data_IF_485836625894
#
_entry.id   IF_485836625894
#
_cell.length_a   1.000
_cell.length_b   1.000
_cell.length_c   1.000
_cell.angle_alpha   90.00
_cell.angle_beta   90.00
_cell.angle_gamma   90.00
#
_symmetry.space_group_name_H-M   'P 1'
#
loop_
_entity.id
_entity.type
_entity.pdbx_description
1 polymer ?
#
# COMPACT_ATOMS: atom_id res chain seq x y z
N UNK A 1 15.44 1.75 -20.14
CA UNK A 1 15.78 2.39 -18.87
C UNK A 1 15.93 4.15 -18.84
N UNK A 2 16.49 4.86 -19.39
CA UNK A 2 16.27 6.01 -19.85
C UNK A 2 15.07 6.80 -19.51
N UNK A 3 13.85 6.38 -20.25
CA UNK A 3 12.72 7.08 -20.23
C UNK A 3 11.36 6.74 -18.96
N UNK A 4 12.20 5.34 -18.46
CA UNK A 4 11.16 5.43 -17.03
C UNK A 4 11.63 6.32 -15.56
N UNK A 5 13.39 6.20 -15.62
CA UNK A 5 13.78 6.81 -14.82
C UNK A 5 13.35 8.38 -14.92
N UNK A 6 13.01 9.06 -16.29
CA UNK A 6 12.63 10.63 -16.56
C UNK A 6 11.46 10.58 -16.23
N UNK A 7 10.56 9.72 -16.23
CA UNK A 7 9.18 10.09 -15.81
C UNK A 7 9.05 9.96 -14.01
N UNK A 8 10.03 9.17 -13.75
CA UNK A 8 9.59 8.82 -12.28
C UNK A 8 10.55 9.86 -11.58
N UNK A 9 11.57 11.09 -12.17
CA UNK A 9 12.08 12.10 -11.68
C UNK A 9 10.91 13.43 -12.39
N UNK A 10 10.65 13.45 -13.22
CA UNK A 10 9.42 14.29 -13.69
C UNK A 10 7.95 14.31 -12.70
N UNK A 11 7.18 13.15 -12.15
CA UNK A 11 6.84 12.74 -10.82
C UNK A 11 7.24 13.33 -9.77
N UNK A 12 8.24 12.99 -9.55
CA UNK A 12 9.06 13.47 -8.30
C UNK A 12 9.20 15.12 -8.54
N UNK A 13 9.07 15.83 -9.33
CA UNK A 13 9.62 17.23 -9.53
C UNK A 13 8.36 17.88 -8.75
N UNK A 14 6.77 16.97 -9.57
CA UNK A 14 5.66 17.54 -9.69
C UNK A 14 5.12 17.20 -8.16
N UNK A 15 5.27 16.52 -7.52
CA UNK A 15 4.80 16.22 -6.50
C UNK A 15 5.55 17.12 -5.25
N UNK A 16 6.67 17.77 -5.79
CA UNK A 16 7.75 19.05 -4.74
C UNK A 16 6.92 20.36 -4.91
N UNK A 17 6.66 20.42 -6.11
CA UNK A 17 5.79 21.08 -6.60
C UNK A 17 4.25 21.88 -5.92
N UNK A 18 4.15 20.25 -5.77
CA UNK A 18 2.67 20.37 -5.31
C UNK A 18 2.34 21.00 -3.65
N UNK A 19 3.52 20.15 -3.12
CA UNK A 19 3.99 20.15 -1.67
C UNK A 19 4.26 21.99 -1.17
N UNK A 20 4.66 22.58 -2.14
CA UNK A 20 5.33 24.10 -1.75
C UNK A 20 4.00 24.71 -2.36
N UNK A 21 3.40 24.35 -3.45
CA UNK A 21 2.11 25.22 -3.40
C UNK A 21 1.05 25.39 -2.44
N UNK A 22 0.36 23.69 -1.61
CA UNK A 22 -0.11 23.66 -0.64
C UNK A 22 0.27 24.19 0.77
N UNK A 23 1.42 23.96 1.14
CA UNK A 23 2.38 24.76 2.41
C UNK A 23 1.92 26.52 2.09
N UNK A 24 1.93 27.03 0.76
CA UNK A 24 1.66 28.51 0.77
C UNK A 24 0.26 28.68 1.01
N UNK A 25 -0.99 28.11 0.31
CA UNK A 25 -2.50 27.96 0.70
C UNK A 25 -2.17 27.86 1.87
N UNK A 26 -1.92 27.25 2.92
CA UNK A 26 -2.06 26.74 4.23
C UNK A 26 -1.64 28.02 5.02
N UNK A 27 -0.59 28.77 4.80
CA UNK A 27 -0.29 29.65 4.79
C UNK A 27 -0.89 30.55 4.58
N UNK A 28 -1.53 31.24 3.53
CA UNK A 28 -2.50 32.06 2.83
C UNK A 28 -3.62 32.07 4.22
N UNK A 29 -4.24 31.23 4.42
CA UNK A 29 -5.24 30.74 4.95
C UNK A 29 -5.15 31.28 6.33
N UNK A 30 -4.12 31.42 7.02
CA UNK A 30 -4.01 31.68 9.04
C UNK A 30 -3.27 33.23 8.71
N UNK A 31 -3.43 34.06 7.41
CA UNK A 31 -3.31 35.32 7.51
C UNK A 31 -4.47 35.96 8.55
N UNK A 32 -4.25 36.71 9.50
CA UNK A 32 -5.45 37.27 9.47
C UNK A 32 -6.22 39.05 8.51
N UNK A 33 -7.15 38.63 8.41
CA UNK A 33 -8.05 39.62 7.40
C UNK A 33 -8.08 40.80 7.53
N UNK A 34 -7.03 42.33 7.84
CA UNK A 34 -7.05 43.40 7.93
C UNK A 34 -7.98 43.96 7.32
N UNK A 35 -9.17 44.15 7.37
CA UNK A 35 -9.98 45.17 6.36
C UNK A 35 -10.11 46.46 6.29
N UNK A 36 -9.71 47.35 6.04
CA UNK A 36 -9.41 48.89 6.04
C UNK A 36 -10.94 49.68 5.60
N UNK A 37 -11.64 49.61 6.19
CA UNK A 37 -12.79 50.93 6.46
C UNK A 37 -13.43 51.02 7.37
N UNK A 38 -13.16 52.11 8.31
CA UNK A 38 -13.74 53.27 7.84
C UNK A 38 -13.10 54.60 9.08
N UNK A 39 -12.45 55.14 8.60
CA UNK A 39 -12.23 56.55 9.72
C UNK A 39 -12.56 58.00 9.05
N UNK A 40 -13.55 58.67 8.79
CA UNK A 40 -13.63 60.17 8.82
C UNK A 40 -14.75 61.06 9.27
N UNK A 41 -14.85 61.57 10.16
CA UNK A 41 -15.40 62.81 10.64
C UNK A 41 -16.81 62.96 10.55
N UNK A 42 -17.50 63.79 11.57
CA UNK A 42 -17.06 64.70 13.04
C UNK A 42 -17.88 65.11 13.67
N UNK A 43 -17.00 65.23 14.98
CA UNK A 43 -17.81 66.48 16.14
C UNK A 43 -19.74 66.46 16.24
N UNK A 44 -20.21 66.28 17.66
CA UNK A 44 -20.70 67.97 18.37
C UNK A 44 -21.68 66.87 19.43
N UNK A 45 -21.89 67.64 20.42
CA UNK A 45 -22.72 67.84 21.79
C UNK A 45 -23.47 66.41 22.08
N UNK A 46 -24.07 66.43 23.45
CA UNK A 46 -23.74 67.08 24.82
C UNK A 46 -24.01 66.39 26.04
N UNK A 47 -23.74 66.86 27.19
CA UNK A 47 -23.66 66.70 28.83
C UNK A 47 -24.81 65.19 29.32
N UNK A 48 -24.48 64.58 30.00
CA UNK A 48 -24.18 65.05 31.54
C UNK A 48 -23.95 63.73 32.33
N UNK A 49 -22.97 63.67 33.29
CA UNK A 49 -23.19 63.23 34.53
C UNK A 49 -23.44 61.78 34.96
N UNK A 50 -22.07 60.91 35.84
CA UNK A 50 -22.48 60.48 37.48
C UNK A 50 -22.85 59.05 37.32
N UNK A 51 -21.75 58.34 37.88
CA UNK A 51 -21.49 57.24 38.48
C UNK A 51 -21.87 55.88 38.79
N UNK A 52 -20.50 55.66 38.33
CA UNK A 52 -19.81 54.54 39.32
C UNK A 52 -20.79 52.81 39.40
N UNK A 53 -20.79 52.16 38.04
CA UNK A 53 -20.15 50.47 38.31
C UNK A 53 -18.88 49.93 37.22
N UNK A 54 -17.99 49.75 37.87
CA UNK A 54 -17.32 49.20 36.62
C UNK A 54 -17.30 47.56 37.16
N UNK A 55 -18.65 47.28 36.10
CA UNK A 55 -18.27 45.83 36.00
C UNK A 55 -17.51 45.75 34.41
N UNK A 56 -16.39 44.83 35.26
CA UNK A 56 -14.98 44.31 34.31
C UNK A 56 -15.81 43.22 33.55
N UNK A 57 -16.10 43.28 32.88
CA UNK A 57 -16.26 41.79 31.90
C UNK A 57 -15.29 41.27 31.47
N UNK A 58 -15.40 40.32 31.88
CA UNK A 58 -14.01 39.29 31.91
C UNK A 58 -13.43 38.77 30.32
N UNK A 59 -12.97 39.66 29.79
CA UNK A 59 -12.31 39.32 28.81
C UNK A 59 -12.08 37.61 28.70
N UNK A 60 -12.91 36.81 28.30
CA UNK A 60 -13.03 35.85 27.64
C UNK A 60 -11.45 35.18 27.01
N UNK A 61 -10.58 34.29 27.86
CA UNK A 61 -9.60 34.48 27.37
C UNK A 61 -9.76 33.56 26.12
N UNK A 62 -8.81 33.78 24.88
CA UNK A 62 -9.10 32.90 23.83
C UNK A 62 -8.86 31.84 23.86
N UNK A 63 -9.50 30.73 23.48
CA UNK A 63 -9.98 29.57 23.30
C UNK A 63 -8.27 28.91 22.93
N UNK A 64 -7.89 28.57 23.46
CA UNK A 64 -6.35 27.87 22.95
C UNK A 64 -6.96 26.90 22.04
N UNK A 65 -6.46 27.49 20.39
CA UNK A 65 -7.10 26.60 19.53
C UNK A 65 -6.15 24.80 20.36
N UNK A 66 -7.12 23.84 20.57
CA UNK A 66 -6.68 22.39 20.77
C UNK A 66 -6.43 21.74 19.40
N UNK A 67 -5.10 21.59 19.28
CA UNK A 67 -4.63 21.20 18.42
C UNK A 67 -5.38 19.71 17.99
N UNK A 68 -5.91 19.38 16.96
CA UNK A 68 -6.30 18.37 16.40
C UNK A 68 -5.34 17.38 15.68
N UNK A 69 -4.95 16.03 16.96
CA UNK A 69 -4.56 15.23 17.34
C UNK A 69 -4.73 14.07 15.70
N UNK A 70 -6.07 13.97 15.36
CA UNK A 70 -7.00 13.20 14.56
C UNK A 70 -6.38 13.66 13.26
N UNK A 71 -6.54 14.89 12.84
CA UNK A 71 -6.41 15.03 11.46
C UNK A 71 -4.90 15.40 11.41
N UNK A 72 -4.23 15.32 12.38
CA UNK A 72 -2.50 15.43 12.53
C UNK A 72 -2.23 13.75 12.28
N UNK A 73 -3.31 12.99 13.08
CA UNK A 73 -2.41 11.26 12.61
C UNK A 73 -3.28 10.93 10.67
N UNK A 74 -4.02 11.65 10.69
CA UNK A 74 -4.72 11.06 9.26
C UNK A 74 -3.57 11.70 8.21
N UNK A 75 -3.54 12.86 8.34
CA UNK A 75 -2.23 13.38 7.37
C UNK A 75 -1.27 13.14 7.86
N UNK A 76 -0.58 13.06 8.59
CA UNK A 76 1.06 11.82 8.69
C UNK A 76 1.08 11.30 8.26
N UNK A 77 -0.01 9.80 8.29
CA UNK A 77 0.14 8.44 7.95
C UNK A 77 -0.25 8.71 6.53
N UNK A 78 -1.32 9.67 5.81
CA UNK A 78 -1.44 9.77 4.16
C UNK A 78 0.32 9.91 3.83
N UNK A 79 0.81 10.83 4.35
CA UNK A 79 1.88 11.50 4.03
C UNK A 79 2.97 10.30 3.77
N UNK A 80 3.16 9.81 4.92
CA UNK A 80 4.08 8.13 5.08
C UNK A 80 3.97 7.60 3.91
N UNK A 81 2.48 7.26 3.76
CA UNK A 81 2.21 5.98 2.87
C UNK A 81 2.50 6.65 1.59
N UNK A 82 2.14 7.35 1.14
CA UNK A 82 2.47 7.94 0.04
C UNK A 82 3.70 8.35 -0.49
N UNK A 83 4.89 8.71 0.33
CA UNK A 83 6.04 9.45 -0.14
C UNK A 83 6.76 8.49 0.57
N UNK A 84 6.99 7.69 1.79
CA UNK A 84 7.72 6.76 1.73
C UNK A 84 7.53 5.25 1.22
N UNK A 85 6.38 4.78 1.60
CA UNK A 85 5.82 3.54 1.65
C UNK A 85 5.58 3.38 -0.01
N UNK A 86 5.18 4.08 -0.87
CA UNK A 86 4.71 3.73 -2.16
C UNK A 86 5.84 3.68 -2.99
N UNK A 87 6.76 4.25 -2.61
CA UNK A 87 7.80 4.33 -3.64
C UNK A 87 8.37 2.82 -3.45
N UNK A 88 8.76 2.44 -2.40
CA UNK A 88 9.34 0.95 -1.73
C UNK A 88 8.80 0.00 -2.12
N UNK A 89 7.04 -0.23 -2.44
CA UNK A 89 6.08 -0.66 -2.51
C UNK A 89 6.14 -1.18 -4.20
N UNK A 90 6.21 0.20 -4.80
CA UNK A 90 6.19 -0.09 -6.87
C UNK A 90 7.73 -0.42 -6.68
N UNK A 91 9.26 -0.04 -6.05
CA UNK A 91 10.15 -0.80 -6.24
C UNK A 91 10.22 -2.68 -6.01
N UNK A 92 9.72 -3.05 -5.28
CA UNK A 92 9.53 -4.24 -4.86
C UNK A 92 8.64 -5.33 -5.85
N UNK A 93 7.65 -4.39 -6.24
CA UNK A 93 6.37 -5.33 -7.29
C UNK A 93 7.36 -5.22 -8.80
N UNK A 94 8.41 -4.10 -9.07
CA UNK A 94 9.08 -4.22 -10.22
C UNK A 94 10.50 -5.32 -9.60
N UNK A 95 11.06 -4.95 -8.72
CA UNK A 95 12.38 -5.87 -8.61
C UNK A 95 12.38 -7.54 -8.39
N UNK A 96 11.09 -7.56 -7.96
CA UNK A 96 10.83 -9.27 -7.91
C UNK A 96 11.36 -10.35 -8.91
N UNK A 97 11.49 -10.00 -10.26
CA UNK A 97 11.78 -10.66 -11.35
C UNK A 97 13.23 -10.88 -11.30
N UNK A 98 13.38 -11.86 -11.27
CA UNK A 98 14.71 -12.70 -11.78
C UNK A 98 15.26 -12.06 -13.19
N UNK A 99 16.72 -11.48 -13.77
CA UNK A 99 16.74 -11.21 -14.66
C UNK A 99 18.55 -12.24 -14.66
N UNK A 100 18.23 -13.35 -15.49
CA UNK A 100 19.22 -14.34 -16.19
C UNK A 100 20.18 -13.80 -16.66
N UNK A 101 20.07 -12.56 -17.63
CA UNK A 101 20.61 -11.61 -18.48
C UNK A 101 22.49 -11.05 -17.44
N UNK A 102 23.46 -11.39 -17.98
CA UNK A 102 24.47 -11.21 -17.39
C UNK A 102 24.93 -9.86 -17.20
N UNK A 103 25.05 -9.37 -16.39
CA UNK A 103 25.17 -8.18 -16.06
C UNK A 103 27.23 -7.95 -15.80
N UNK A 104 27.44 -7.23 -17.02
CA UNK A 104 28.99 -6.70 -16.97
C UNK A 104 29.19 -5.42 -16.21
N UNK A 105 30.32 -5.44 -15.26
CA UNK A 105 30.98 -4.45 -15.46
C UNK A 105 32.61 -4.64 -14.91
N UNK A 106 33.56 -4.12 -14.97
CA UNK A 106 34.92 -4.17 -14.78
C UNK A 106 35.59 -5.26 -13.54
N UNK A 107 35.07 -5.16 -12.51
CA UNK A 107 34.73 -5.88 -11.21
C UNK A 107 34.52 -7.17 -11.38
N UNK A 108 33.30 -7.41 -12.41
CA UNK A 108 33.21 -8.58 -12.77
C UNK A 108 33.45 -9.61 -13.83
N UNK A 109 34.12 -9.10 -14.30
CA UNK A 109 34.84 -9.11 -15.82
C UNK A 109 36.47 -10.04 -15.03
N UNK A 110 37.42 -9.20 -14.17
CA UNK A 110 38.36 -9.52 -13.36
C UNK A 110 37.90 -10.61 -12.29
N UNK A 111 37.15 -10.92 -11.79
CA UNK A 111 36.27 -11.65 -10.98
C UNK A 111 36.05 -12.78 -12.20
N UNK A 112 35.36 -12.77 -12.84
CA UNK A 112 35.13 -14.17 -14.33
C UNK A 112 36.44 -14.85 -14.60
N UNK A 113 37.41 -14.10 -15.33
CA UNK A 113 38.84 -14.11 -15.45
C UNK A 113 39.64 -14.52 -14.25
N UNK A 114 39.50 -14.64 -13.03
CA UNK A 114 40.24 -14.78 -12.15
C UNK A 114 39.82 -16.60 -12.06
N UNK A 115 38.97 -17.11 -12.25
CA UNK A 115 38.06 -17.97 -12.18
C UNK A 115 38.37 -18.99 -13.83
N UNK A 116 38.55 -20.19 -13.61
CA UNK A 116 38.81 -21.25 -14.55
C UNK A 116 37.27 -21.72 -14.62
N UNK A 117 36.78 -22.27 -16.05
CA UNK A 117 35.62 -22.24 -15.85
C UNK A 117 35.16 -23.45 -15.64
N UNK A 118 35.79 -24.57 -15.21
CA UNK A 118 34.92 -25.87 -14.31
C UNK A 118 34.96 -25.28 -12.75
N UNK A 119 35.45 -24.02 -12.35
CA UNK A 119 35.34 -23.73 -11.23
C UNK A 119 34.25 -22.79 -10.69
N UNK A 120 34.17 -22.66 -12.30
CA UNK A 120 33.04 -22.06 -12.19
C UNK A 120 31.51 -22.68 -12.33
N UNK A 121 31.79 -23.29 -13.17
CA UNK A 121 30.45 -24.39 -13.31
C UNK A 121 30.07 -25.32 -11.78
N UNK A 122 31.48 -25.43 -11.56
CA UNK A 122 31.48 -26.41 -9.96
C UNK A 122 30.29 -25.80 -8.87
N UNK A 123 30.85 -24.00 -8.84
CA UNK A 123 30.14 -23.00 -7.71
C UNK A 123 28.83 -23.20 -7.94
N UNK A 124 28.74 -23.18 -9.62
CA UNK A 124 27.19 -23.14 -9.84
C UNK A 124 26.49 -24.37 -9.35
N UNK A 125 26.82 -25.17 -9.39
CA UNK A 125 26.26 -26.51 -9.04
C UNK A 125 26.11 -26.84 -7.65
N UNK A 126 26.64 -26.16 -6.83
CA UNK A 126 26.93 -25.99 -5.63
C UNK A 126 25.59 -25.02 -4.98
N UNK A 127 25.38 -24.04 -5.69
CA UNK A 127 24.80 -23.13 -5.22
C UNK A 127 23.50 -23.77 -5.63
N UNK A 128 23.16 -24.47 -7.11
CA UNK A 128 21.91 -24.95 -7.37
C UNK A 128 21.31 -26.13 -6.39
N UNK A 129 21.91 -27.16 -6.13
CA UNK A 129 22.14 -28.06 -4.86
C UNK A 129 21.51 -27.60 -3.65
N UNK A 130 22.62 -26.53 -3.26
CA UNK A 130 22.30 -25.99 -1.82
C UNK A 130 20.46 -24.87 -2.24
N UNK A 131 20.48 -24.50 -3.19
CA UNK A 131 18.94 -24.08 -3.31
C UNK A 131 17.80 -25.17 -3.33
N UNK A 132 17.80 -26.42 -3.99
CA UNK A 132 17.20 -27.63 -3.96
C UNK A 132 16.47 -28.12 -2.15
N UNK A 133 18.20 -28.03 -1.67
CA UNK A 133 18.02 -28.53 -0.45
C UNK A 133 17.13 -27.76 0.79
N UNK A 134 16.74 -26.61 0.02
CA UNK A 134 16.21 -25.44 0.69
C UNK A 134 14.35 -25.37 0.34
N UNK A 135 14.41 -25.64 -1.05
CA UNK A 135 13.08 -25.87 -1.25
C UNK A 135 11.89 -26.68 -0.31
N UNK A 136 11.08 -26.40 -0.39
CA UNK A 136 10.18 -27.77 0.52
C UNK A 136 9.66 -28.58 -1.02
N UNK A 137 9.39 -30.10 -0.72
CA UNK A 137 8.56 -30.88 -1.58
C UNK A 137 7.08 -30.61 -0.83
N UNK A 138 6.33 -30.97 -2.16
CA UNK A 138 5.04 -30.81 -1.83
C UNK A 138 4.23 -31.84 -2.81
N UNK A 139 3.40 -32.61 -2.42
CA UNK A 139 2.73 -34.05 -3.47
C UNK A 139 2.45 -33.49 -4.75
N UNK A 140 2.47 -33.86 -5.51
CA UNK A 140 2.48 -33.32 -7.28
C UNK A 140 0.68 -33.99 -7.29
N UNK A 141 -0.22 -33.84 -8.02
CA UNK A 141 -0.99 -34.38 -8.68
C UNK A 141 -1.40 -35.57 -9.42
N UNK A 142 -0.25 -36.13 -9.87
CA UNK A 142 0.70 -37.04 -10.12
C UNK A 142 1.33 -38.00 -8.90
N UNK A 143 1.51 -37.80 -8.10
CA UNK A 143 2.16 -38.58 -6.98
C UNK A 143 3.65 -38.33 -6.72
N UNK A 144 4.11 -37.39 -8.27
CA UNK A 144 5.31 -36.89 -7.48
C UNK A 144 6.10 -36.20 -6.90
N UNK A 145 7.07 -36.21 -6.30
CA UNK A 145 7.27 -34.75 -4.94
C UNK A 145 7.84 -33.21 -5.78
N UNK A 146 7.04 -32.25 -6.07
CA UNK A 146 7.42 -31.48 -6.52
C UNK A 146 8.05 -30.24 -5.69
N UNK A 147 9.62 -30.12 -6.17
CA UNK A 147 9.83 -28.97 -5.43
C UNK A 147 9.04 -27.38 -5.45
N UNK A 148 9.12 -26.81 -4.59
CA UNK A 148 8.28 -25.53 -4.56
C UNK A 148 8.75 -24.83 -2.97
N UNK A 149 8.53 -23.20 -3.22
CA UNK A 149 8.42 -22.09 -2.52
C UNK A 149 7.44 -21.96 -1.52
N UNK A 150 7.55 -21.90 -0.26
CA UNK A 150 6.34 -21.73 0.43
C UNK A 150 6.78 -20.72 1.65
N UNK A 151 7.62 -20.10 1.38
CA UNK A 151 8.46 -19.12 2.36
C UNK A 151 9.40 -18.47 1.58
N UNK A 152 8.87 -17.35 2.22
CA UNK A 152 10.14 -15.59 1.80
C UNK A 152 11.19 -15.96 1.65
N UNK A 153 11.88 -16.52 2.68
CA UNK A 153 12.87 -16.57 3.04
C UNK A 153 13.84 -17.91 1.72
N UNK A 154 12.96 -18.78 1.55
CA UNK A 154 13.32 -19.53 0.35
C UNK A 154 13.44 -18.63 -0.68
N UNK A 155 12.53 -17.92 -1.29
CA UNK A 155 12.43 -16.75 -2.60
C UNK A 155 13.75 -16.15 -2.38
N UNK A 156 13.76 -15.29 -1.19
CA UNK A 156 14.94 -14.51 -1.46
C UNK A 156 16.32 -15.64 -1.54
N UNK A 157 16.41 -16.79 -1.02
CA UNK A 157 17.46 -17.27 -1.24
C UNK A 157 17.97 -17.79 -2.47
N UNK A 158 16.80 -18.48 -3.10
CA UNK A 158 16.51 -18.85 -4.69
C UNK A 158 17.01 -17.73 -5.63
N UNK A 159 16.29 -16.60 -5.29
CA UNK A 159 16.54 -15.20 -6.08
C UNK A 159 17.91 -14.95 -6.02
N UNK A 160 19.00 -15.00 -4.98
CA UNK A 160 20.07 -14.50 -4.73
C UNK A 160 21.23 -15.52 -5.15
N UNK A 161 21.05 -16.79 -5.85
CA UNK A 161 21.53 -17.75 -5.64
C UNK A 161 21.51 -17.81 -7.47
N UNK A 162 20.46 -17.50 -8.19
CA UNK A 162 20.35 -17.58 -9.50
C UNK A 162 21.27 -16.08 -10.20
N UNK A 163 20.71 -15.33 -9.10
CA UNK A 163 21.19 -13.70 -9.50
C UNK A 163 22.41 -13.56 -9.47
N UNK A 164 23.38 -14.54 -8.55
CA UNK A 164 24.69 -14.68 -8.34
C UNK A 164 25.34 -15.53 -9.59
N UNK A 165 24.85 -16.56 -9.82
CA UNK A 165 25.06 -17.45 -10.78
C UNK A 165 25.10 -16.94 -12.73
N UNK A 166 23.80 -16.24 -12.65
CA UNK A 166 23.78 -15.53 -13.66
C UNK A 166 24.91 -13.72 -13.81
N UNK A 167 25.43 -13.60 -12.73
CA UNK A 167 26.22 -12.52 -12.83
C UNK A 167 27.13 -12.78 -12.44
N UNK A 168 28.22 -13.34 -11.64
CA UNK A 168 29.12 -13.88 -11.23
C UNK A 168 30.34 -14.77 -11.76
N UNK A 169 29.06 -16.04 -12.08
CA UNK A 169 29.33 -17.17 -12.43
C UNK A 169 29.69 -17.79 -13.95
N UNK A 170 28.12 -17.02 -14.43
CA UNK A 170 28.11 -17.63 -15.79
C UNK A 170 28.35 -18.60 -16.63
N UNK A 171 27.97 -19.78 -16.29
CA UNK A 171 28.38 -21.34 -16.47
C UNK A 171 28.11 -21.33 -18.38
N UNK A 172 28.61 -22.33 -18.68
CA UNK A 172 28.62 -22.73 -19.77
C UNK A 172 28.10 -23.89 -20.23
N UNK A 173 27.66 -24.93 -19.08
CA UNK A 173 27.33 -26.41 -19.16
C UNK A 173 26.08 -26.34 -19.56
N UNK A 174 25.06 -26.60 -20.43
CA UNK A 174 23.52 -27.21 -20.51
C UNK A 174 22.77 -27.40 -19.78
N UNK A 175 23.23 -27.94 -18.65
CA UNK A 175 22.42 -29.45 -18.01
C UNK A 175 22.26 -28.00 -16.44
N UNK A 176 23.65 -26.94 -16.28
CA UNK A 176 23.05 -26.30 -15.50
C UNK A 176 21.96 -25.25 -15.30
N UNK A 177 22.05 -24.54 -17.17
CA UNK A 177 21.44 -23.84 -17.61
C UNK A 177 19.90 -24.04 -17.37
N UNK A 178 19.55 -25.32 -18.14
CA UNK A 178 18.38 -25.78 -17.83
C UNK A 178 17.89 -26.20 -16.58
N UNK A 179 18.66 -26.89 -15.60
CA UNK A 179 18.19 -26.71 -14.31
C UNK A 179 18.20 -25.25 -13.95
N UNK A 180 18.98 -24.07 -13.97
CA UNK A 180 18.51 -22.52 -13.65
C UNK A 180 17.47 -22.18 -13.88
N UNK A 181 16.77 -22.47 -15.57
CA UNK A 181 15.96 -21.72 -15.97
C UNK A 181 14.59 -22.98 -15.35
N UNK A 182 14.68 -23.74 -14.98
CA UNK A 182 13.54 -24.51 -14.22
C UNK A 182 13.17 -24.17 -12.65
N UNK A 183 14.36 -24.16 -11.84
CA UNK A 183 14.49 -23.20 -10.71
C UNK A 183 13.76 -22.05 -11.04
N UNK A 184 14.06 -21.08 -11.63
CA UNK A 184 13.64 -19.77 -12.21
C UNK A 184 12.08 -19.69 -12.57
N UNK A 185 11.61 -20.72 -13.52
CA UNK A 185 10.03 -20.97 -13.70
C UNK A 185 9.20 -21.05 -12.68
N UNK A 186 9.86 -22.08 -11.60
CA UNK A 186 9.25 -22.26 -10.11
C UNK A 186 9.37 -20.83 -9.51
N UNK A 187 10.08 -20.30 -9.61
CA UNK A 187 10.63 -18.92 -8.67
C UNK A 187 9.26 -17.77 -9.23
N UNK A 188 9.27 -17.79 -10.62
CA UNK A 188 8.39 -16.49 -11.00
C UNK A 188 7.12 -17.25 -10.75
N UNK A 189 6.89 -18.22 -10.74
CA UNK A 189 5.49 -18.75 -11.07
C UNK A 189 4.94 -18.45 -9.33
N UNK A 190 5.99 -19.24 -8.35
CA UNK A 190 5.79 -18.60 -6.69
C UNK A 190 5.40 -17.72 -6.18
N UNK A 191 5.98 -16.55 -7.00
CA UNK A 191 7.20 -15.14 -6.56
C UNK A 191 5.59 -14.31 -6.83
N UNK A 192 4.90 -14.75 -8.24
CA UNK A 192 3.30 -14.28 -9.07
C UNK A 192 2.73 -13.28 -7.94
N UNK A 193 2.49 -12.22 -7.92
CA UNK A 193 1.91 -11.17 -6.60
C UNK A 193 -0.03 -11.48 -7.06
N UNK A 194 -1.06 -11.52 -6.15
CA UNK A 194 -2.13 -11.70 -6.58
C UNK A 194 -2.58 -10.60 -5.81
N UNK A 195 -3.73 -9.63 -6.03
CA UNK A 195 -4.65 -8.97 -5.14
C UNK A 195 -5.32 -9.37 -4.13
N UNK A 196 -5.04 -9.65 -2.94
CA UNK A 196 -5.53 -10.24 -1.72
C UNK A 196 -6.42 -9.16 -1.01
N UNK A 197 -6.54 -7.88 -1.15
CA UNK A 197 -7.10 -6.93 -0.66
C UNK A 197 -8.65 -7.01 -0.76
N UNK A 198 -9.67 -5.65 -0.16
CA UNK A 198 -11.20 -6.10 0.10
C UNK A 198 -10.98 -5.01 -1.65
N UNK A 199 -12.17 -5.93 -2.51
CA UNK A 199 -12.28 -5.57 -3.86
C UNK A 199 -13.37 -4.47 -3.27
N UNK A 200 -13.86 -4.45 -2.18
CA UNK A 200 -14.91 -2.93 -1.37
C UNK A 200 -14.16 -2.02 -1.32
N UNK A 201 -12.95 -1.61 -0.44
CA UNK A 201 -12.31 -0.48 -0.17
C UNK A 201 -11.61 -0.06 -1.20
N UNK A 202 -11.52 -0.61 -2.58
CA UNK A 202 -11.15 -0.56 -3.94
C UNK A 202 -12.30 0.14 -4.72
N UNK A 203 -13.28 -0.38 -4.32
CA UNK A 203 -14.47 0.02 -5.33
C UNK A 203 -14.93 1.61 -5.08
N UNK A 204 -14.99 1.55 -3.08
CA UNK A 204 -15.52 2.59 -2.77
C UNK A 204 -14.48 3.66 -2.92
N UNK A 205 -13.08 3.34 -2.96
CA UNK A 205 -12.12 4.71 -3.16
C UNK A 205 -12.46 5.44 -4.95
N UNK A 206 -12.91 4.20 -6.06
CA UNK A 206 -13.12 4.18 -7.23
C UNK A 206 -14.12 5.00 -7.49
N UNK A 207 -15.39 5.32 -6.90
CA UNK A 207 -16.48 5.34 -6.53
C UNK A 207 -16.13 6.98 -6.46
N UNK A 208 -15.55 7.49 -5.30
CA UNK A 208 -15.26 8.75 -5.26
C UNK A 208 -14.85 10.00 -6.10
N UNK A 209 -13.72 9.35 -7.40
CA UNK A 209 -13.50 9.81 -8.62
C UNK A 209 -14.24 10.24 -9.28
N UNK A 210 -15.28 8.65 -9.45
CA UNK A 210 -16.44 8.94 -10.99
C UNK A 210 -17.67 9.86 -10.32
N UNK A 211 -18.05 9.99 -8.92
CA UNK A 211 -18.83 10.52 -8.87
C UNK A 211 -18.33 12.03 -9.32
N UNK A 212 -16.96 12.54 -8.48
CA UNK A 212 -16.25 13.87 -8.82
C UNK A 212 -16.24 14.11 -10.24
N UNK A 213 -16.09 13.30 -11.23
CA UNK A 213 -16.22 13.39 -12.68
C UNK A 213 -17.67 13.72 -13.53
N UNK A 214 -18.39 13.00 -12.50
CA UNK A 214 -20.09 13.57 -12.62
C UNK A 214 -20.60 14.89 -13.04
N UNK A 215 -20.14 15.52 -11.20
CA UNK A 215 -20.36 17.25 -10.63
C UNK A 215 -19.57 17.33 -11.66
N UNK A 216 -18.21 17.94 -11.56
CA UNK A 216 -17.53 18.89 -11.98
C UNK A 216 -16.12 17.70 -12.47
N UNK A 217 -15.99 17.75 -13.70
CA UNK A 217 -14.83 17.12 -14.28
C UNK A 217 -13.52 17.72 -14.31
N UNK A 218 -13.38 18.95 -13.79
CA UNK A 218 -12.55 19.87 -13.96
C UNK A 218 -11.86 18.83 -12.40
N UNK A 219 -12.68 18.54 -11.60
CA UNK A 219 -12.19 18.56 -10.21
C UNK A 219 -11.02 17.28 -10.60
N UNK A 220 -11.59 16.35 -11.30
CA UNK A 220 -10.18 15.47 -12.00
C UNK A 220 -8.50 15.58 -11.57
N UNK A 221 -8.26 17.21 -12.36
CA UNK A 221 -7.28 17.43 -12.43
C UNK A 221 -6.65 18.28 -10.93
N UNK A 222 -7.53 18.16 -9.83
CA UNK A 222 -7.12 18.86 -8.71
C UNK A 222 -6.26 17.85 -8.05
N UNK A 223 -5.09 18.52 -7.33
CA UNK A 223 -4.00 17.84 -6.05
C UNK A 223 -4.51 17.15 -5.75
N UNK A 224 -6.21 17.34 -4.75
CA UNK A 224 -6.52 16.25 -3.94
C UNK A 224 -6.26 14.86 -4.37
N UNK A 225 -7.54 15.08 -6.02
CA UNK A 225 -7.84 13.92 -7.06
C UNK A 225 -6.58 13.28 -7.37
N UNK A 226 -5.37 13.53 -7.73
CA UNK A 226 -4.26 13.41 -8.04
C UNK A 226 -3.42 12.39 -6.90
N UNK A 227 -3.63 13.11 -5.79
CA UNK A 227 -3.28 12.54 -4.65
C UNK A 227 -4.37 11.32 -4.18
N UNK A 228 -5.60 11.13 -4.18
CA UNK A 228 -6.69 10.25 -3.93
C UNK A 228 -6.01 8.90 -4.89
N UNK A 229 -6.00 9.38 -6.43
CA UNK A 229 -5.11 8.21 -7.61
C UNK A 229 -4.32 7.93 -6.34
N UNK A 230 -3.25 8.40 -6.33
CA UNK A 230 -2.17 7.44 -5.71
C UNK A 230 -2.16 6.85 -5.10
N UNK A 231 -3.09 7.32 -3.67
CA UNK A 231 -3.69 6.02 -2.94
C UNK A 231 -4.29 4.88 -3.09
N UNK A 232 -5.11 5.47 -4.24
CA UNK A 232 -5.93 4.02 -4.80
C UNK A 232 -4.79 2.94 -4.94
N UNK A 233 -4.04 3.26 -5.93
CA UNK A 233 -2.56 2.96 -6.66
C UNK A 233 -1.94 2.34 -5.85
N UNK A 234 -1.49 2.90 -4.27
CA UNK A 234 -0.39 2.29 -3.03
C UNK A 234 -1.43 1.49 -2.58
N UNK A 235 -2.40 1.39 -2.43
CA UNK A 235 -3.89 0.14 -1.77
C UNK A 235 -3.68 -0.59 -2.52
N UNK A 236 -3.55 -0.60 -4.18
CA UNK A 236 -3.73 -1.64 -5.13
C UNK A 236 -2.56 -2.84 -4.63
N UNK A 237 -1.43 -1.93 -5.13
CA UNK A 237 -0.17 -2.78 -5.16
C UNK A 237 0.16 -3.20 -3.21
N UNK A 238 0.28 -2.43 -2.55
CA UNK A 238 0.31 -3.14 -1.01
C UNK A 238 -0.47 -4.42 -0.96
N UNK A 239 -1.91 -4.39 -1.62
CA UNK A 239 -2.90 -5.33 -1.49
C UNK A 239 -2.01 -6.97 -1.82
N UNK A 240 -1.08 -6.36 -2.93
CA UNK A 240 -0.86 -7.81 -4.02
C UNK A 240 0.48 -8.68 -2.90
N UNK A 241 0.03 -9.78 -2.98
CA UNK A 241 0.90 -10.91 -2.31
C UNK A 241 1.44 -12.05 -3.31
N UNK A 242 2.52 -12.41 -2.75
CA UNK A 242 3.10 -13.64 -3.66
C UNK A 242 2.34 -14.71 -3.44
N UNK A 243 2.02 -15.75 -4.40
CA UNK A 243 0.95 -17.32 -4.22
C UNK A 243 1.58 -18.00 -3.01
N UNK A 244 2.47 -18.12 -2.85
CA UNK A 244 2.82 -18.84 -1.33
C UNK A 244 2.20 -18.18 0.06
N UNK A 245 2.08 -16.99 -0.25
CA UNK A 245 1.64 -16.44 0.98
C UNK A 245 -0.09 -16.70 1.06
N UNK A 246 -0.65 -16.20 0.04
CA UNK A 246 -1.82 -16.27 -0.67
C UNK A 246 -2.44 -17.78 -0.26
N UNK A 247 -1.80 -18.85 -0.64
CA UNK A 247 -2.35 -20.13 -0.44
C UNK A 247 -2.08 -20.50 1.18
N UNK A 248 -0.97 -19.88 2.09
CA UNK A 248 -0.84 -20.13 3.47
C UNK A 248 -2.31 -19.19 4.10
N UNK A 249 -2.51 -18.14 3.83
CA UNK A 249 -3.63 -17.80 4.33
C UNK A 249 -5.08 -18.16 4.01
N UNK A 250 -5.31 -18.77 2.70
CA UNK A 250 -6.22 -19.66 2.28
C UNK A 250 -6.67 -20.73 2.96
N UNK A 251 -5.10 -21.69 3.62
CA UNK A 251 -5.31 -22.38 4.44
C UNK A 251 -5.49 -22.08 5.91
N UNK A 252 -5.21 -21.08 6.16
CA UNK A 252 -5.54 -20.98 7.47
C UNK A 252 -6.88 -20.05 7.31
N UNK A 253 -7.29 -19.21 6.75
CA UNK A 253 -8.67 -18.46 6.55
C UNK A 253 -9.81 -18.99 6.03
N UNK A 254 -9.71 -20.15 5.34
CA UNK A 254 -10.52 -20.63 4.09
C UNK A 254 -11.47 -21.43 5.08
N UNK A 255 -11.62 -21.63 5.77
CA UNK A 255 -12.25 -22.31 6.92
C UNK A 255 -13.59 -21.13 7.49
N UNK A 256 -13.04 -19.88 7.70
CA UNK A 256 -13.95 -18.75 8.23
C UNK A 256 -14.36 -18.10 7.14
N UNK A 257 -15.32 -17.91 6.46
CA UNK A 257 -15.93 -17.24 5.72
C UNK A 257 -16.36 -16.00 6.15
N UNK A 258 -15.63 -15.01 5.67
CA UNK A 258 -15.96 -13.53 5.46
C UNK A 258 -15.26 -12.35 6.52
N UNK A 259 -14.30 -12.25 5.96
CA UNK A 259 -13.25 -11.24 6.90
C UNK A 259 -14.18 -9.93 7.40
N UNK A 260 -13.49 -9.20 8.35
CA UNK A 260 -14.37 -8.48 9.17
C UNK A 260 -15.06 -7.17 8.62
N UNK A 261 -14.10 -6.70 7.09
CA UNK A 261 -15.51 -6.09 6.34
C UNK A 261 -16.42 -6.79 5.39
N UNK A 262 -16.42 -8.23 5.61
CA UNK A 262 -17.48 -8.99 4.91
C UNK A 262 -18.56 -9.26 6.11
N UNK A 263 -18.17 -9.43 7.15
CA UNK A 263 -19.23 -8.90 8.54
C UNK A 263 -19.64 -7.34 8.95
N UNK A 264 -18.76 -6.61 8.51
CA UNK A 264 -19.62 -4.99 8.45
C UNK A 264 -20.46 -4.79 7.43
N UNK A 265 -20.26 -5.10 5.92
CA UNK A 265 -20.86 -5.34 4.89
C UNK A 265 -22.34 -6.25 5.28
N UNK A 266 -22.46 -7.36 5.26
CA UNK A 266 -23.40 -7.93 5.75
C UNK A 266 -24.38 -7.12 6.84
N UNK A 267 -24.01 -6.65 8.05
CA UNK A 267 -24.76 -6.30 8.64
C UNK A 267 -25.18 -4.83 7.98
N UNK A 268 -24.23 -3.89 7.07
CA UNK A 268 -24.82 -3.14 6.59
C UNK A 268 -26.23 -3.32 5.45
N UNK A 269 -25.54 -4.18 4.75
CA UNK A 269 -26.68 -4.65 3.45
C UNK A 269 -28.00 -5.28 3.73
N UNK A 270 -27.93 -6.11 5.11
CA UNK A 270 -28.63 -7.48 5.00
C UNK A 270 -29.97 -6.35 5.98
N UNK A 271 -29.79 -5.37 6.50
CA UNK A 271 -31.07 -4.43 7.20
C UNK A 271 -31.81 -3.58 5.99
N UNK A 272 -31.46 -3.69 5.04
CA UNK A 272 -32.60 -3.54 4.03
C UNK A 272 -33.42 -4.29 3.24
N UNK A 273 -33.81 -5.26 4.08
CA UNK A 273 -34.51 -6.12 4.11
C UNK A 273 -35.75 -6.08 5.18
N UNK A 274 -36.07 -5.61 5.49
CA UNK A 274 -36.95 -5.92 6.57
C UNK A 274 -38.42 -5.14 6.16
N UNK A 275 -39.43 -6.71 5.93
CA UNK A 275 -40.90 -6.10 5.58
C UNK A 275 -41.61 -5.27 6.97
N UNK A 276 -42.02 -3.84 6.57
CA UNK A 276 -42.94 -3.31 7.43
C UNK A 276 -44.24 -3.70 7.11
N UNK A 277 -45.19 -4.32 8.23
CA UNK A 277 -46.70 -4.19 8.44
C UNK A 277 -47.42 -3.43 9.72
N UNK A 278 -48.72 -2.99 8.66
CA UNK A 278 -49.09 -2.04 10.01
C UNK A 278 -50.35 -2.42 10.46
N UNK A 279 -51.41 -2.69 11.40
CA UNK A 279 -52.98 -2.94 10.54
C UNK A 279 -53.47 -1.45 10.81
N UNK A 280 -54.52 -0.84 10.22
CA UNK A 280 -55.32 0.05 10.52
C UNK A 280 -56.20 -0.26 11.28
N UNK A 281 -56.91 0.57 11.96
CA UNK A 281 -57.87 0.35 12.81
C UNK A 281 -58.23 -1.01 13.36
N UNK A 282 -57.15 -2.01 13.72
CA UNK A 282 -57.30 -3.55 13.92
C UNK A 282 -57.63 -4.09 12.82
N UNK A 283 -57.48 -3.95 11.71
CA UNK A 283 -57.97 -4.32 10.43
C UNK A 283 -56.70 -5.27 10.04
N UNK A 284 -56.95 -6.30 8.92
CA UNK A 284 -55.68 -7.23 8.87
C UNK A 284 -54.44 -6.37 8.34
N UNK A 285 -52.95 -6.81 8.60
CA UNK A 285 -52.06 -6.58 8.27
C UNK A 285 -51.70 -5.99 6.90
N UNK A 286 -51.16 -4.73 6.63
CA UNK A 286 -50.94 -4.11 5.30
C UNK A 286 -49.53 -4.57 5.32
N UNK A 287 -48.55 -4.44 4.14
CA UNK A 287 -47.30 -4.15 3.95
C UNK A 287 -47.16 -2.79 4.01
N UNK A 288 -46.71 -1.72 5.12
CA UNK A 288 -46.45 -0.22 4.85
C UNK A 288 -45.12 -0.22 3.91
N UNK A 289 -45.37 0.12 2.69
CA UNK A 289 -44.80 0.43 1.31
C UNK A 289 -43.54 1.66 1.90
N UNK A 290 -44.11 3.11 2.66
CA UNK A 290 -43.80 4.07 2.50
C UNK A 290 -42.84 4.04 3.76
N UNK A 291 -43.23 3.56 4.71
CA UNK A 291 -42.04 3.22 6.26
C UNK A 291 -40.82 2.13 5.98
N UNK A 292 -41.18 1.64 4.45
CA UNK A 292 -40.24 0.65 3.98
C UNK A 292 -39.06 1.22 3.11
N UNK A 293 -39.80 2.32 2.38
CA UNK A 293 -39.48 3.16 1.35
C UNK A 293 -38.44 4.12 1.92
N UNK A 294 -38.88 5.01 3.08
CA UNK A 294 -37.83 5.87 3.74
C UNK A 294 -36.72 4.95 4.77
N UNK A 295 -37.00 4.35 5.33
CA UNK A 295 -36.19 3.51 6.21
C UNK A 295 -34.93 2.85 5.49
N UNK A 296 -35.46 2.75 3.71
CA UNK A 296 -34.45 2.42 3.11
C UNK A 296 -33.48 3.36 2.76
N UNK A 297 -33.64 4.43 2.42
CA UNK A 297 -33.64 5.51 1.84
C UNK A 297 -32.12 5.62 2.76
N UNK A 298 -33.28 5.84 4.10
CA UNK A 298 -31.81 6.65 5.12
C UNK A 298 -30.92 5.68 5.38
N UNK A 299 -31.47 4.21 5.14
CA UNK A 299 -30.24 3.63 5.49
C UNK A 299 -29.19 3.34 4.20
N UNK A 300 -29.71 3.55 2.78
CA UNK A 300 -29.11 4.13 1.70
C UNK A 300 -27.64 4.99 1.95
N UNK A 301 -28.17 6.14 2.52
CA UNK A 301 -27.71 7.51 2.60
C UNK A 301 -26.78 7.59 3.79
N UNK A 302 -26.83 6.75 5.31
CA UNK A 302 -26.05 6.72 6.18
C UNK A 302 -24.93 5.41 5.41
N UNK A 303 -25.14 4.37 4.21
CA UNK A 303 -24.16 3.15 3.41
C UNK A 303 -23.49 4.14 3.20
N UNK A 304 -24.23 4.93 2.44
CA UNK A 304 -23.06 6.13 1.27
C UNK A 304 -22.21 6.67 1.53
N UNK A 305 -22.59 7.28 3.09
CA UNK A 305 -21.37 8.09 3.83
C UNK A 305 -20.58 7.03 4.43
N UNK A 306 -21.06 6.46 5.23
CA UNK A 306 -19.94 5.41 5.45
C UNK A 306 -18.76 4.57 4.21
N UNK A 307 -19.16 4.54 3.33
CA UNK A 307 -18.40 4.28 2.00
C UNK A 307 -17.57 5.33 1.29
N UNK A 308 -18.29 6.28 1.35
CA UNK A 308 -17.31 7.81 1.24
C UNK A 308 -16.40 7.91 1.96
N UNK A 309 -16.50 7.49 3.39
CA UNK A 309 -15.66 7.56 4.09
C UNK A 309 -14.01 6.78 4.48
N UNK A 310 -14.91 5.32 3.99
CA UNK A 310 -14.07 4.24 3.84
C UNK A 310 -12.91 4.59 2.51
N UNK A 311 -13.39 4.80 1.23
CA UNK A 311 -12.89 5.86 0.24
C UNK A 311 -12.07 6.31 0.40
N UNK A 312 -12.08 7.29 1.28
CA UNK A 312 -11.15 8.62 1.55
C UNK A 312 -9.81 7.95 2.36
N UNK A 313 -10.03 7.11 2.89
CA UNK A 313 -9.09 6.39 3.74
C UNK A 313 -8.20 5.58 2.68
N UNK A 314 -8.51 4.66 1.22
CA UNK A 314 -7.71 4.17 0.76
C UNK A 314 -6.26 3.92 1.17
N UNK A 315 -5.66 5.52 1.36
CA UNK A 315 -4.39 5.23 1.37
C UNK A 315 -3.83 4.48 3.02
N UNK A 316 -4.58 4.94 3.73
CA UNK A 316 -4.53 4.49 5.29
C UNK A 316 -4.40 3.24 5.50
N UNK A 317 -5.71 2.53 4.63
CA UNK A 317 -5.92 0.55 4.67
C UNK A 317 -4.19 0.14 3.32
N UNK A 318 -4.18 1.12 2.60
CA UNK A 318 -2.22 0.93 1.78
C UNK A 318 -1.52 0.89 2.96
N UNK A 319 -1.53 1.73 4.02
CA UNK A 319 -0.24 1.33 5.11
C UNK A 319 -0.47 0.55 5.79
N UNK A 320 -1.79 -0.03 5.86
CA UNK A 320 -2.06 -1.50 7.00
C UNK A 320 -1.83 -2.75 6.00
N UNK A 321 -1.72 -2.29 4.34
CA UNK A 321 -1.51 -3.86 3.70
C UNK A 321 -0.14 -4.23 3.65
N UNK A 322 0.78 -2.60 3.65
CA UNK A 322 1.94 -2.69 3.43
C UNK A 322 2.87 -3.34 4.48
N UNK A 323 1.81 -2.68 5.80
CA UNK A 323 2.35 -3.67 7.04
C UNK A 323 2.52 -5.45 7.24
N UNK A 324 1.37 -5.24 6.59
CA UNK A 324 0.78 -6.72 6.87
C UNK A 324 2.00 -7.75 5.83
N UNK A 325 1.89 -7.12 4.19
CA UNK A 325 2.26 -7.95 3.40
C UNK A 325 3.77 -7.76 2.90
N UNK A 326 4.40 -6.38 3.75
CA UNK A 326 5.56 -5.96 3.49
C UNK A 326 6.76 -5.83 4.33
N UNK A 327 6.42 -5.97 5.59
CA UNK A 327 6.94 -5.73 6.67
C UNK A 327 8.03 -6.80 6.91
N UNK A 328 7.98 -7.99 6.92
CA UNK A 328 8.46 -9.53 7.40
C UNK A 328 8.95 -10.06 5.53
N UNK A 329 8.35 -9.40 4.42
CA UNK A 329 8.80 -10.15 3.51
C UNK A 329 9.92 -8.79 2.65
N UNK A 330 10.43 -7.76 2.78
CA UNK A 330 11.46 -6.90 2.54
C UNK A 330 12.35 -7.82 2.24
N UNK A 331 12.44 -7.96 0.66
CA UNK A 331 13.68 -7.48 0.16
C UNK A 331 14.19 -6.97 0.57
N UNK A 332 14.92 -6.60 1.53
CA UNK A 332 16.05 -5.48 2.36
C UNK A 332 16.85 -5.19 1.01
N UNK A 333 16.94 -4.04 0.56
CA UNK A 333 17.59 -3.55 -0.93
C UNK A 333 18.89 -3.90 -0.85
N UNK A 334 19.77 -3.99 0.61
CA UNK A 334 20.95 -4.10 0.87
C UNK A 334 21.61 -5.32 0.99
N UNK A 335 21.78 -6.75 0.55
CA UNK A 335 22.82 -7.46 0.80
C UNK A 335 23.39 -7.73 -0.83
N UNK A 336 24.21 -7.13 -1.53
CA UNK A 336 24.68 -7.70 -2.94
C UNK A 336 25.13 -9.07 -2.87
N UNK A 337 24.34 -9.83 -4.30
CA UNK A 337 24.65 -11.16 -4.41
C UNK A 337 26.11 -11.82 -4.00
N UNK A 338 26.94 -10.42 -3.98
CA UNK A 338 28.08 -10.99 -3.76
C UNK A 338 28.22 -11.19 -1.99
N UNK A 339 28.33 -10.25 -1.22
CA UNK A 339 27.80 -10.23 0.05
C UNK A 339 26.95 -11.78 0.91
N UNK A 340 25.81 -12.11 -0.12
CA UNK A 340 24.86 -13.25 -0.12
C UNK A 340 26.22 -14.61 0.27
N UNK A 341 26.58 -14.58 -1.26
CA UNK A 341 27.65 -15.99 -1.48
C UNK A 341 28.28 -15.73 -0.43
N UNK A 342 29.18 -14.62 -0.06
CA UNK A 342 30.27 -14.76 0.77
C UNK A 342 30.16 -15.12 2.54
N UNK A 343 29.02 -14.70 2.60
CA UNK A 343 28.28 -15.32 3.81
C UNK A 343 27.82 -16.94 4.51
N UNK A 344 27.23 -17.10 2.94
CA UNK A 344 26.76 -18.56 3.08
C UNK A 344 27.53 -19.53 2.94
N UNK A 345 28.67 -19.59 1.89
CA UNK A 345 29.75 -20.29 1.02
C UNK A 345 30.82 -20.09 1.45
N UNK A 346 31.43 -18.86 2.22
CA UNK A 346 32.83 -18.20 2.68
C UNK A 346 33.03 -18.93 4.31
N UNK A 347 32.07 -17.75 4.90
CA UNK A 347 31.71 -17.20 6.22
C UNK A 347 31.61 -18.54 6.80
N UNK A 348 30.70 -19.23 6.45
CA UNK A 348 30.09 -20.56 7.37
C UNK A 348 31.70 -21.19 8.24
N UNK A 349 31.44 -20.93 9.61
CA UNK A 349 32.14 -21.40 10.85
C UNK A 349 32.21 -22.94 10.80
N UNK A 350 32.72 -23.40 10.18
CA UNK A 350 33.13 -25.65 11.08
C UNK A 350 32.42 -25.37 11.66
N UNK A 351 31.23 -25.86 11.55
CA UNK A 351 30.03 -26.18 12.49
C UNK A 351 30.50 -27.56 13.57
N UNK A 352 31.50 -27.15 14.29
CA UNK A 352 31.95 -28.13 15.41
C UNK A 352 30.93 -29.21 15.70
N UNK A 353 30.65 -30.41 15.16
CA UNK A 353 30.10 -31.12 16.25
C UNK A 353 30.26 -31.55 17.56
N UNK A 354 29.32 -31.61 17.85
CA UNK A 354 29.09 -31.48 19.56
C UNK A 354 27.74 -32.81 19.77
#
# INVERSE_FOLDING_TARGET
>A
MKKKIILAITLVLFCINICVNISLVAQKATAPNINPKTTEQSITQEQTTDNASSTTKPVKPAKEKSTDWFSIIIASTFMLGLFALFPLVIFTNIKEKISLTPKSNAEIEDFISSLSMEERNQRAYEILESIENKLSTVPGEDGSELLTITKGSQARYVRNGLEYIATYLQPDNQELIEQMNAIKEVYDNRTERYFAGSKWILGCAIAIPVIAAFIDFSSLWSSLMLLHFCGITFYYLASRVPAYILEKRLRIFGSKGKGLVGVIMTSLFAGSATKHYVSINGGPWKRDYDEEFSSNMTFLMIATIIAFFIGVLVAIFGVINFILNYSTNFILPFKSCKQWYDKTFIEQPIAITA
#
